data_IF_633750913237
#
_entry.id   IF_633750913237
#
_cell.length_a   1.000
_cell.length_b   1.000
_cell.length_c   1.000
_cell.angle_alpha   90.00
_cell.angle_beta   90.00
_cell.angle_gamma   90.00
#
_symmetry.space_group_name_H-M   'P 1'
#
loop_
_entity.id
_entity.type
_entity.pdbx_description
1 polymer ?
#
# COMPACT_ATOMS: atom_id res chain seq x y z
N UNK A 1 -15.76 -2.63 -22.62
CA UNK A 1 -16.44 -1.99 -21.72
C UNK A 1 -17.53 -0.75 -22.03
N UNK A 2 -17.73 -0.63 -22.80
CA UNK A 2 -18.39 0.60 -23.63
C UNK A 2 -20.26 0.45 -23.51
N UNK A 3 -20.68 -0.75 -22.31
CA UNK A 3 -21.64 -1.04 -22.03
C UNK A 3 -22.11 -0.59 -20.79
N UNK A 4 -21.26 -0.58 -19.96
CA UNK A 4 -21.31 -0.15 -18.49
C UNK A 4 -21.07 1.66 -18.22
N UNK A 5 -22.35 1.91 -17.19
CA UNK A 5 -21.81 3.14 -17.08
C UNK A 5 -21.21 3.30 -15.74
N UNK A 6 -20.04 3.80 -15.67
CA UNK A 6 -18.79 3.45 -15.20
C UNK A 6 -19.07 4.92 -13.89
N UNK A 7 -18.92 4.57 -12.52
CA UNK A 7 -19.17 5.55 -11.48
C UNK A 7 -18.08 5.59 -10.46
N UNK A 8 -17.02 6.98 -10.68
CA UNK A 8 -15.82 6.69 -9.77
C UNK A 8 -16.46 7.75 -8.23
N UNK A 9 -16.44 7.04 -7.24
CA UNK A 9 -17.10 8.05 -5.71
C UNK A 9 -16.06 7.98 -5.10
N UNK A 10 -15.34 9.54 -6.16
CA UNK A 10 -13.59 10.09 -5.36
C UNK A 10 -13.58 11.25 -5.49
N UNK A 11 -13.36 11.75 -4.52
CA UNK A 11 -12.83 13.31 -4.67
C UNK A 11 -11.48 13.63 -4.88
N UNK A 12 -11.18 12.72 -5.03
CA UNK A 12 -9.50 12.68 -5.47
C UNK A 12 -9.18 13.17 -6.70
N UNK A 13 -8.47 14.50 -6.79
CA UNK A 13 -8.14 14.81 -8.24
C UNK A 13 -6.92 13.80 -9.11
N UNK A 14 -6.50 13.02 -8.67
CA UNK A 14 -5.36 12.66 -8.94
C UNK A 14 -5.87 10.96 -9.03
N UNK A 15 -6.93 10.30 -9.05
CA UNK A 15 -7.53 9.09 -9.32
C UNK A 15 -8.24 9.49 -10.90
N UNK A 16 -9.16 10.57 -10.33
CA UNK A 16 -10.10 10.93 -11.68
C UNK A 16 -9.21 11.39 -13.26
N UNK A 17 -7.95 11.48 -12.59
CA UNK A 17 -7.10 12.12 -13.81
C UNK A 17 -6.18 11.08 -14.69
N UNK A 18 -5.86 10.11 -13.97
CA UNK A 18 -5.54 8.94 -14.04
C UNK A 18 -6.19 8.02 -14.74
N UNK A 19 -7.96 7.75 -14.37
CA UNK A 19 -8.68 7.16 -15.10
C UNK A 19 -8.64 7.93 -16.51
N UNK A 20 -9.25 8.78 -16.24
CA UNK A 20 -8.99 9.83 -17.79
C UNK A 20 -8.04 9.39 -18.51
N UNK A 21 -6.79 9.18 -18.25
CA UNK A 21 -5.27 9.33 -19.00
C UNK A 21 -5.34 7.78 -19.39
N UNK A 22 -6.19 6.75 -18.58
CA UNK A 22 -6.46 5.42 -19.46
C UNK A 22 -7.29 5.24 -20.23
N UNK A 23 -8.11 6.35 -20.51
CA UNK A 23 -8.87 6.19 -21.73
C UNK A 23 -10.57 5.50 -21.09
N UNK A 24 -10.89 5.57 -19.44
CA UNK A 24 -11.97 5.31 -19.02
C UNK A 24 -12.82 5.94 -19.49
N UNK A 25 -14.16 5.50 -19.43
CA UNK A 25 -15.17 7.12 -19.58
C UNK A 25 -16.18 6.90 -18.14
N UNK A 26 -16.15 7.51 -17.48
CA UNK A 26 -17.15 7.38 -16.28
C UNK A 26 -17.33 9.08 -15.90
N UNK A 27 -18.67 8.88 -14.83
CA UNK A 27 -18.95 10.31 -14.23
C UNK A 27 -18.25 9.82 -12.55
N UNK A 28 -18.38 11.29 -12.34
CA UNK A 28 -17.84 11.24 -10.79
C UNK A 28 -18.57 12.03 -9.76
N UNK A 29 -18.51 11.55 -8.64
CA UNK A 29 -20.16 11.48 -7.59
C UNK A 29 -18.78 12.11 -6.13
N UNK A 30 -19.11 12.78 -5.53
CA UNK A 30 -18.57 13.14 -4.30
C UNK A 30 -19.60 11.81 -3.12
N UNK A 31 -18.67 11.77 -2.47
CA UNK A 31 -18.96 10.63 -1.29
C UNK A 31 -18.00 10.76 -0.31
N UNK A 32 -19.21 10.59 1.02
CA UNK A 32 -18.30 11.23 2.20
C UNK A 32 -18.43 9.86 3.31
N UNK A 33 -17.69 9.72 3.91
CA UNK A 33 -17.19 8.39 4.79
C UNK A 33 -16.08 9.01 5.89
N UNK A 34 -16.39 8.99 6.84
CA UNK A 34 -15.41 8.74 7.69
C UNK A 34 -14.33 7.86 8.07
N UNK A 35 -13.27 8.14 7.53
CA UNK A 35 -12.38 7.23 7.54
C UNK A 35 -11.61 6.82 9.02
N UNK A 36 -12.59 6.44 9.83
CA UNK A 36 -12.64 5.41 10.77
C UNK A 36 -12.14 3.94 10.89
N UNK A 37 -11.80 3.37 11.30
CA UNK A 37 -11.09 2.23 10.91
C UNK A 37 -10.76 0.78 12.16
N UNK A 38 -11.29 0.12 12.30
CA UNK A 38 -10.64 -0.72 13.70
C UNK A 38 -9.25 -1.04 13.69
N UNK A 39 -8.98 -1.26 14.91
CA UNK A 39 -7.40 -0.63 15.40
C UNK A 39 -6.73 -2.65 15.50
N UNK A 40 -7.53 -3.03 14.46
CA UNK A 40 -6.56 -4.35 14.74
C UNK A 40 -5.74 -4.71 13.36
N UNK A 41 -6.77 -4.04 12.31
CA UNK A 41 -6.31 -4.59 10.71
C UNK A 41 -5.10 -3.57 10.76
N UNK A 42 -4.33 -4.16 9.66
CA UNK A 42 -3.23 -3.81 8.98
C UNK A 42 -2.93 -4.00 7.80
N UNK A 43 -2.42 -2.79 7.22
CA UNK A 43 -2.17 -3.02 5.53
C UNK A 43 -3.05 -2.54 4.99
N UNK A 44 -2.84 -4.05 3.99
CA UNK A 44 -4.00 -4.32 3.02
C UNK A 44 -5.53 -4.05 3.86
N UNK A 45 -5.78 -4.88 4.94
CA UNK A 45 -7.23 -4.68 5.52
C UNK A 45 -7.85 -3.62 5.58
N UNK A 46 -6.71 -2.96 5.84
CA UNK A 46 -7.31 -1.28 6.03
C UNK A 46 -7.73 -0.49 5.24
N UNK A 47 -6.83 -0.64 3.68
CA UNK A 47 -7.49 0.14 2.19
C UNK A 47 -8.64 -0.76 1.84
N UNK A 48 -8.66 -1.96 1.92
CA UNK A 48 -9.79 -2.78 1.37
C UNK A 48 -11.23 -2.06 2.51
N UNK A 49 -10.72 -2.02 4.21
CA UNK A 49 -11.91 -1.78 4.57
C UNK A 49 -12.09 -0.38 4.42
N UNK A 50 -10.95 0.57 4.04
CA UNK A 50 -11.86 2.27 3.67
C UNK A 50 -12.17 2.32 2.21
N UNK A 51 -12.33 1.48 1.57
CA UNK A 51 -12.06 1.25 -0.20
C UNK A 51 -13.77 0.86 0.19
N UNK A 52 -14.21 0.01 1.04
CA UNK A 52 -15.42 -0.79 1.68
C UNK A 52 -16.54 -0.01 1.72
N UNK A 53 -16.10 0.55 2.98
CA UNK A 53 -16.83 1.21 3.76
C UNK A 53 -17.28 2.79 2.61
N UNK A 54 -16.35 3.21 1.73
CA UNK A 54 -16.72 4.53 0.86
C UNK A 54 -17.71 3.62 0.28
N UNK A 55 -18.00 2.49 -0.82
CA UNK A 55 -18.70 1.80 -1.08
C UNK A 55 -19.87 1.63 -0.64
N UNK A 56 -20.24 1.13 0.96
CA UNK A 56 -21.41 1.20 1.81
C UNK A 56 -21.88 2.75 1.94
N UNK A 57 -20.69 3.89 1.86
CA UNK A 57 -21.64 5.25 2.16
C UNK A 57 -22.33 5.59 0.63
N UNK A 58 -22.67 4.67 -0.16
CA UNK A 58 -23.82 5.17 -1.69
C UNK A 58 -25.21 4.42 -1.54
N UNK A 59 -25.41 5.84 -1.11
CA UNK A 59 -27.28 5.48 -0.64
C UNK A 59 -28.07 5.14 -1.84
N UNK A 60 -27.82 5.04 -3.17
CA UNK A 60 -28.33 5.32 -4.42
C UNK A 60 -28.17 3.60 -4.43
N UNK A 61 -29.45 3.02 -5.31
CA UNK A 61 -29.40 1.91 -5.81
C UNK A 61 -28.81 1.79 -7.45
N UNK A 62 -28.23 1.10 -7.08
CA UNK A 62 -27.33 0.83 -8.51
C UNK A 62 -28.22 0.38 -9.63
N UNK A 63 -28.06 0.83 -10.88
CA UNK A 63 -29.08 0.69 -12.39
C UNK A 63 -28.61 -0.56 -12.49
N UNK A 64 -28.77 -1.82 -13.81
CA UNK A 64 -28.25 -2.95 -14.26
C UNK A 64 -27.28 -1.47 -15.01
N UNK A 65 -26.13 -2.43 -15.42
CA UNK A 65 -25.12 -2.06 -16.22
C UNK A 65 -24.35 -0.72 -15.35
N UNK A 66 -24.80 -0.36 -14.32
CA UNK A 66 -24.13 0.73 -13.40
C UNK A 66 -22.73 -0.38 -12.50
N UNK A 67 -21.57 0.45 -12.73
CA UNK A 67 -20.61 -0.10 -11.72
C UNK A 67 -20.51 0.95 -10.90
N UNK A 68 -20.38 1.15 -9.41
CA UNK A 68 -19.46 1.74 -8.53
C UNK A 68 -18.23 1.62 -8.33
N UNK A 69 -16.95 2.45 -8.55
CA UNK A 69 -15.58 2.48 -7.83
C UNK A 69 -15.86 3.08 -7.14
N UNK A 70 -15.24 2.69 -6.18
CA UNK A 70 -14.39 3.73 -4.73
C UNK A 70 -13.40 2.75 -3.89
N UNK A 71 -11.84 4.08 -4.38
CA UNK A 71 -10.82 3.25 -3.65
C UNK A 71 -10.21 4.26 -2.66
N UNK A 72 -9.38 3.77 -1.87
CA UNK A 72 -8.61 4.65 -0.79
C UNK A 72 -7.02 4.35 -0.61
N UNK A 73 -5.96 5.09 -0.65
CA UNK A 73 -5.05 4.45 -0.90
C UNK A 73 -4.36 5.38 0.73
N UNK A 74 -3.35 4.21 1.46
CA UNK A 74 -2.51 4.32 2.94
C UNK A 74 -0.94 4.63 2.11
N UNK A 75 -0.45 5.07 3.26
CA UNK A 75 1.10 5.06 3.69
C UNK A 75 1.24 4.13 5.08
N UNK A 76 1.84 2.78 4.33
CA UNK A 76 1.95 1.93 6.01
C UNK A 76 3.61 1.84 6.17
N UNK A 77 4.14 2.22 6.86
CA UNK A 77 5.42 2.12 7.83
C UNK A 77 5.42 1.51 9.06
N UNK A 78 6.36 0.92 9.25
CA UNK A 78 6.64 0.43 10.72
C UNK A 78 5.38 0.06 11.42
N UNK A 79 4.94 -0.87 10.95
CA UNK A 79 3.48 -1.33 11.75
C UNK A 79 2.52 -0.20 11.61
N UNK A 80 2.93 0.98 10.98
CA UNK A 80 1.79 2.38 11.20
C UNK A 80 1.06 3.00 9.78
N UNK A 81 0.13 3.13 10.04
CA UNK A 81 -0.49 3.67 8.88
C UNK A 81 -0.56 5.46 8.93
N UNK A 82 0.15 5.94 8.12
CA UNK A 82 0.38 7.15 7.95
C UNK A 82 -0.58 7.36 6.95
N UNK A 83 -1.73 8.08 7.50
CA UNK A 83 -2.68 8.71 7.16
C UNK A 83 -2.59 10.32 6.43
N UNK A 84 -3.96 11.07 6.14
CA UNK A 84 -3.67 12.33 5.75
C UNK A 84 -3.01 12.93 7.42
N UNK A 85 -1.70 14.29 7.01
CA UNK A 85 -1.41 15.04 8.36
C UNK A 85 -2.61 15.87 8.57
N UNK A 86 -2.58 15.88 10.04
CA UNK A 86 -3.55 17.25 10.50
C UNK A 86 -2.96 18.46 10.24
N UNK A 87 -1.65 18.52 10.60
CA UNK A 87 -0.66 19.54 10.86
C UNK A 87 0.53 19.78 9.86
N UNK A 88 0.99 21.15 9.90
CA UNK A 88 2.59 20.81 9.45
C UNK A 88 3.90 20.11 10.53
N UNK A 89 3.33 19.78 11.60
CA UNK A 89 4.03 18.99 12.44
C UNK A 89 4.18 17.55 12.43
N UNK A 90 2.89 17.03 12.34
CA UNK A 90 2.03 15.71 11.95
C UNK A 90 3.18 15.21 10.21
N UNK A 91 3.38 16.42 9.46
CA UNK A 91 3.83 16.14 8.01
C UNK A 91 5.15 16.18 8.33
N UNK A 92 5.71 16.84 9.29
CA UNK A 92 7.19 16.83 9.31
C UNK A 92 8.06 15.51 10.28
N UNK A 93 6.95 15.00 11.05
CA UNK A 93 6.98 13.86 11.80
C UNK A 93 6.83 12.32 10.35
N UNK A 94 5.75 12.22 10.02
CA UNK A 94 5.66 11.35 8.79
C UNK A 94 6.86 11.33 7.76
N UNK A 95 7.28 12.43 7.43
CA UNK A 95 8.37 12.33 6.22
C UNK A 95 9.86 12.14 7.00
N UNK A 96 9.71 12.54 8.55
CA UNK A 96 11.35 12.23 9.07
C UNK A 96 11.17 10.53 9.35
N UNK A 97 10.04 9.45 9.55
CA UNK A 97 9.80 8.20 9.69
C UNK A 97 9.75 7.53 8.35
N UNK A 98 9.38 8.87 7.28
CA UNK A 98 9.73 7.53 6.00
C UNK A 98 11.33 8.11 5.62
N UNK A 99 12.12 8.81 5.43
CA UNK A 99 13.43 8.86 5.24
C UNK A 99 14.36 7.94 5.70
N UNK A 100 15.32 7.50 4.59
CA UNK A 100 15.67 6.59 4.81
C UNK A 100 15.18 5.21 4.75
N UNK A 101 13.86 5.22 4.63
CA UNK A 101 13.15 3.72 4.93
C UNK A 101 12.41 3.32 3.54
N UNK A 102 11.94 2.42 3.46
CA UNK A 102 11.12 1.47 2.34
C UNK A 102 9.74 1.72 2.94
N UNK A 103 8.87 1.35 2.69
CA UNK A 103 7.31 1.88 3.09
C UNK A 103 6.39 1.27 1.82
N UNK A 104 5.35 1.18 2.28
CA UNK A 104 4.21 0.33 1.24
C UNK A 104 3.19 1.62 0.67
N UNK A 105 3.00 1.70 -0.31
CA UNK A 105 1.93 2.31 -0.73
C UNK A 105 0.75 1.90 -1.12
N UNK A 106 -0.30 1.76 -0.51
CA UNK A 106 -1.57 0.18 -0.63
C UNK A 106 -2.98 1.26 -0.88
N UNK A 107 -2.91 0.49 -2.23
CA UNK A 107 -4.22 1.27 -2.64
C UNK A 107 -5.49 -0.27 -2.56
N UNK A 108 -6.63 0.28 -2.16
CA UNK A 108 -8.18 -0.81 -2.09
C UNK A 108 -8.69 -0.01 -2.92
N UNK A 109 -9.22 -1.10 -3.80
CA UNK A 109 -10.51 -0.97 -4.94
C UNK A 109 -11.47 -1.72 -4.20
N UNK A 110 -13.15 -0.67 -4.06
CA UNK A 110 -14.22 -1.79 -4.13
C UNK A 110 -15.04 -1.37 -6.10
N UNK A 111 -15.48 -2.84 -6.32
CA UNK A 111 -16.16 -2.33 -7.54
C UNK A 111 -17.53 -3.01 -6.84
N UNK A 112 -18.63 -2.14 -7.17
CA UNK A 112 -20.21 -2.67 -6.87
C UNK A 112 -21.13 -2.51 -7.85
N UNK A 113 -21.64 -3.30 -8.38
CA UNK A 113 -22.90 -3.26 -9.22
C UNK A 113 -24.14 -3.76 -8.47
N UNK A 114 -25.40 -3.82 -9.17
CA UNK A 114 -26.63 -4.29 -8.26
C UNK A 114 -26.90 -5.64 -7.66
N UNK A 115 -25.52 -6.51 -8.12
CA UNK A 115 -25.51 -7.49 -7.61
C UNK A 115 -25.22 -8.29 -6.86
N UNK A 116 -23.62 -7.79 -7.25
CA UNK A 116 -22.21 -7.97 -6.12
C UNK A 116 -21.13 -6.71 -5.99
N UNK A 117 -20.25 -7.21 -5.38
CA UNK A 117 -19.25 -6.71 -5.18
C UNK A 117 -18.07 -7.26 -5.27
N UNK A 118 -17.05 -6.45 -5.12
CA UNK A 118 -15.86 -7.18 -5.38
C UNK A 118 -14.35 -6.00 -5.11
N UNK A 119 -13.69 -6.60 -3.82
CA UNK A 119 -12.56 -6.12 -3.40
C UNK A 119 -11.25 -6.41 -3.48
N UNK A 120 -9.99 -5.45 -4.16
CA UNK A 120 -9.15 -6.05 -4.16
C UNK A 120 -8.19 -4.72 -3.69
N UNK A 121 -6.73 -4.87 -3.47
CA UNK A 121 -5.73 -3.88 -2.99
C UNK A 121 -4.40 -4.44 -3.97
N UNK A 122 -3.72 -3.35 -3.82
CA UNK A 122 -2.36 -3.09 -4.94
C UNK A 122 -1.29 -2.69 -3.65
N UNK A 123 -0.08 -3.11 -3.63
CA UNK A 123 0.99 -2.44 -2.32
C UNK A 123 1.97 -2.10 -3.74
N UNK A 124 2.76 -1.18 -3.36
CA UNK A 124 3.65 -0.82 -4.08
C UNK A 124 4.96 -0.37 -2.89
N UNK A 125 6.01 -1.09 -3.17
CA UNK A 125 7.51 -0.53 -2.29
C UNK A 125 7.59 0.64 -2.44
N UNK A 126 7.80 1.77 -1.29
CA UNK A 126 8.52 3.00 -2.24
C UNK A 126 9.77 2.94 -1.40
N UNK A 127 11.08 3.47 -1.40
CA UNK A 127 12.15 4.05 -0.73
C UNK A 127 12.52 4.87 -1.12
N UNK A 128 12.71 5.83 0.30
CA UNK A 128 13.58 7.17 0.09
C UNK A 128 14.68 6.99 0.47
N UNK A 129 16.06 7.84 -0.30
CA UNK A 129 17.23 8.14 0.20
C UNK A 129 17.03 9.15 1.82
N UNK A 130 18.58 8.94 2.74
CA UNK A 130 17.86 10.06 3.72
C UNK A 130 17.64 11.45 3.03
N UNK A 131 16.54 11.95 4.15
CA UNK A 131 16.25 13.16 3.33
C UNK A 131 16.71 14.16 4.86
N UNK A 132 17.02 15.39 4.61
CA UNK A 132 17.37 16.09 5.79
C UNK A 132 16.59 16.82 6.20
N UNK A 133 16.43 17.74 7.59
CA UNK A 133 15.02 17.99 8.34
C UNK A 133 15.37 19.72 7.12
N UNK A 134 16.54 20.26 6.62
CA UNK A 134 16.32 21.35 5.94
C UNK A 134 15.05 20.89 4.84
N UNK A 135 15.24 19.80 3.95
CA UNK A 135 14.75 19.46 2.69
C UNK A 135 12.93 19.17 2.93
N UNK A 136 13.14 18.77 3.86
CA UNK A 136 11.27 18.06 4.88
C UNK A 136 10.80 19.23 5.25
N UNK A 137 11.55 20.37 5.96
CA UNK A 137 10.68 21.44 6.36
C UNK A 137 10.58 22.58 5.13
N UNK A 138 11.37 22.65 3.97
CA UNK A 138 11.53 23.15 2.88
C UNK A 138 10.39 22.69 2.35
N UNK A 139 9.74 21.38 2.05
CA UNK A 139 8.63 20.55 1.38
C UNK A 139 7.48 20.62 2.13
N UNK A 140 7.36 20.88 3.37
CA UNK A 140 6.29 21.32 4.47
C UNK A 140 5.37 22.28 3.71
N UNK A 141 6.54 23.51 3.98
CA UNK A 141 6.72 24.71 3.66
C UNK A 141 6.10 25.45 2.83
N UNK A 142 6.14 24.75 1.59
CA UNK A 142 6.02 25.25 0.09
C UNK A 142 5.38 24.41 -0.66
N UNK A 143 5.02 22.99 -0.22
CA UNK A 143 4.19 22.34 -0.73
C UNK A 143 2.35 21.74 -0.32
N UNK A 144 2.82 21.76 0.90
CA UNK A 144 1.50 21.97 2.26
C UNK A 144 0.32 20.69 1.61
N UNK A 145 1.22 18.88 2.30
CA UNK A 145 1.27 18.04 1.83
C UNK A 145 0.07 17.37 2.83
N UNK A 146 -1.17 18.22 3.18
CA UNK A 146 -2.24 17.68 3.92
C UNK A 146 -3.27 16.76 3.56
N UNK A 147 -3.37 16.96 1.91
CA UNK A 147 -4.38 16.45 1.45
C UNK A 147 -4.04 14.52 1.23
N UNK A 148 -2.64 14.93 1.42
CA UNK A 148 -1.85 13.14 1.09
C UNK A 148 -1.45 12.67 2.49
N UNK A 149 -1.86 10.95 2.00
CA UNK A 149 -1.56 9.96 2.97
C UNK A 149 0.03 9.82 2.78
N UNK A 150 0.34 9.56 4.28
CA UNK A 150 2.04 9.86 4.43
C UNK A 150 2.95 11.01 4.01
N UNK A 151 2.30 12.29 3.76
CA UNK A 151 2.69 13.58 3.59
C UNK A 151 3.41 13.78 2.35
N UNK A 152 3.33 13.14 1.41
CA UNK A 152 4.18 13.22 0.24
C UNK A 152 3.35 13.03 -1.51
N UNK A 153 3.78 13.40 -2.11
CA UNK A 153 3.42 13.28 -3.09
C UNK A 153 4.37 12.99 -4.05
N UNK A 154 4.74 11.85 -5.01
CA UNK A 154 5.34 11.51 -5.98
C UNK A 154 6.07 12.20 -6.97
N UNK A 155 4.94 12.65 -7.32
CA UNK A 155 4.81 14.03 -8.75
C UNK A 155 5.57 14.76 -7.86
N UNK A 156 5.52 15.26 -7.00
CA UNK A 156 6.17 16.96 -6.43
C UNK A 156 7.86 16.57 -6.22
N UNK A 157 8.16 17.82 -5.69
CA UNK A 157 9.64 17.83 -5.19
C UNK A 157 10.30 16.84 -4.60
N UNK A 158 9.46 16.81 -3.62
CA UNK A 158 10.17 15.64 -2.16
C UNK A 158 10.17 14.52 -2.95
N UNK A 159 9.28 13.92 -3.94
CA UNK A 159 9.12 12.42 -4.61
C UNK A 159 10.14 12.34 -5.59
N UNK A 160 10.10 13.76 -6.34
CA UNK A 160 11.27 13.47 -7.55
C UNK A 160 12.59 13.20 -6.97
N UNK A 161 12.95 14.40 -5.72
CA UNK A 161 14.12 14.46 -5.16
C UNK A 161 14.31 12.96 -4.39
N UNK A 162 13.80 12.51 -3.75
CA UNK A 162 14.18 11.91 -2.51
C UNK A 162 13.65 10.14 -2.65
N UNK A 163 12.93 9.84 -3.65
CA UNK A 163 12.62 8.57 -3.92
C UNK A 163 13.95 7.79 -4.69
N UNK A 164 14.20 6.96 -4.43
CA UNK A 164 15.26 5.70 -5.21
C UNK A 164 15.05 4.44 -5.76
N UNK A 165 14.13 3.89 -5.30
CA UNK A 165 13.26 2.87 -5.72
C UNK A 165 11.92 3.01 -5.52
N UNK A 166 11.00 2.22 -6.59
CA UNK A 166 10.03 1.62 -6.59
C UNK A 166 9.78 0.09 -6.79
N UNK A 167 8.68 -0.05 -6.77
CA UNK A 167 8.71 -1.81 -6.47
C UNK A 167 7.39 -2.57 -6.47
N UNK A 168 6.71 -1.81 -8.05
CA UNK A 168 5.48 -2.13 -8.35
C UNK A 168 4.95 -1.12 -8.98
N UNK A 169 3.42 -0.89 -8.93
CA UNK A 169 2.98 0.02 -9.72
C UNK A 169 2.76 1.75 -9.39
N UNK A 170 3.81 2.63 -9.97
CA UNK A 170 3.59 3.45 -9.84
C UNK A 170 2.60 4.47 -10.12
N UNK A 171 1.36 4.03 -11.06
CA UNK A 171 0.04 4.80 -10.97
C UNK A 171 -0.82 4.62 -9.66
N UNK A 172 -0.35 3.13 -8.61
CA UNK A 172 -0.73 2.91 -7.23
C UNK A 172 -0.30 3.77 -6.72
N UNK A 173 1.19 4.38 -6.34
CA UNK A 173 1.75 5.61 -6.04
C UNK A 173 0.84 7.34 -5.56
N UNK A 174 0.88 7.03 -7.05
CA UNK A 174 -0.33 8.70 -7.59
C UNK A 174 -1.32 8.54 -6.96
N UNK A 175 -2.30 7.41 -6.82
CA UNK A 175 -3.50 6.78 -5.96
C UNK A 175 -4.04 6.18 -6.88
N UNK A 176 -4.17 5.48 -7.89
CA UNK A 176 -5.17 4.73 -8.83
C UNK A 176 -4.05 3.73 -9.55
N UNK A 177 -4.15 2.18 -9.08
CA UNK A 177 -3.72 0.94 -9.77
C UNK A 177 -4.50 0.82 -11.17
N UNK A 178 -3.83 1.66 -12.35
CA UNK A 178 -5.30 1.70 -13.63
C UNK A 178 -5.29 0.70 -13.99
N UNK A 179 -4.27 -0.05 -14.14
CA UNK A 179 -3.95 -1.27 -14.86
C UNK A 179 -4.71 -2.42 -14.22
N UNK A 180 -4.43 -2.89 -12.68
CA UNK A 180 -5.32 -3.39 -12.20
C UNK A 180 -6.94 -3.47 -11.85
N UNK A 181 -6.77 -2.25 -11.96
CA UNK A 181 -8.53 -1.51 -12.06
C UNK A 181 -9.21 -2.15 -13.43
N UNK A 182 -8.27 -2.09 -14.36
CA UNK A 182 -8.99 -2.54 -15.84
C UNK A 182 -8.95 -3.60 -15.90
N UNK A 183 -8.06 -4.72 -15.29
CA UNK A 183 -8.26 -5.90 -15.38
C UNK A 183 -9.46 -6.36 -14.10
N UNK A 184 -9.64 -6.15 -13.44
CA UNK A 184 -10.65 -6.17 -12.10
C UNK A 184 -11.59 -5.53 -13.22
N UNK A 185 -12.18 -4.87 -13.52
CA UNK A 185 -13.23 -4.20 -14.46
C UNK A 185 -13.40 -5.47 -15.57
N UNK A 186 -12.62 -6.32 -16.21
CA UNK A 186 -12.63 -7.45 -17.11
C UNK A 186 -13.60 -8.53 -16.64
N UNK A 187 -12.64 -9.19 -15.70
CA UNK A 187 -13.61 -10.24 -14.77
C UNK A 187 -14.97 -9.74 -14.44
N UNK A 188 -15.02 -8.70 -13.41
CA UNK A 188 -16.27 -8.31 -12.68
C UNK A 188 -17.45 -7.85 -13.60
N UNK A 189 -16.93 -7.64 -14.57
CA UNK A 189 -17.92 -7.28 -15.93
C UNK A 189 -18.42 -8.42 -16.74
N UNK A 190 -17.53 -9.59 -16.80
CA UNK A 190 -17.68 -11.18 -17.28
C UNK A 190 -17.05 -10.50 -19.06
N UNK A 191 -15.72 -10.20 -19.17
CA UNK A 191 -15.64 -9.95 -20.30
C UNK A 191 -14.42 -11.26 -20.17
N UNK A 192 -13.86 -12.36 -20.28
CA UNK A 192 -13.18 -13.39 -19.89
C UNK A 192 -12.11 -12.90 -20.71
N UNK A 193 -10.81 -12.18 -19.85
CA UNK A 193 -9.95 -12.32 -20.01
C UNK A 193 -9.22 -13.77 -19.60
N UNK A 194 -9.27 -14.82 -20.33
CA UNK A 194 -8.15 -16.15 -19.90
C UNK A 194 -6.78 -15.45 -19.77
N UNK A 195 -6.38 -15.28 -18.14
CA UNK A 195 -5.03 -15.71 -17.96
C UNK A 195 -5.32 -15.62 -15.99
N UNK A 196 -4.81 -16.44 -15.46
CA UNK A 196 -4.68 -16.54 -14.17
C UNK A 196 -3.76 -15.62 -13.72
N UNK A 197 -4.63 -14.72 -12.75
CA UNK A 197 -3.44 -13.92 -11.71
C UNK A 197 -4.82 -13.80 -10.84
N UNK A 198 -3.39 -14.23 -9.71
CA UNK A 198 -3.64 -14.60 -8.29
C UNK A 198 -4.38 -13.45 -7.33
N UNK A 199 -5.51 -13.32 -7.91
CA UNK A 199 -6.49 -12.56 -6.76
C UNK A 199 -7.21 -13.66 -5.48
N UNK A 200 -6.66 -13.89 -4.65
CA UNK A 200 -7.78 -14.39 -3.19
C UNK A 200 -9.34 -13.95 -3.10
N UNK A 201 -10.27 -14.56 -4.12
CA UNK A 201 -11.45 -14.07 -3.52
C UNK A 201 -11.88 -14.59 -2.16
N UNK A 202 -12.10 -13.49 -1.02
CA UNK A 202 -12.57 -14.02 0.19
C UNK A 202 -14.26 -14.92 -0.47
N UNK A 203 -13.99 -15.69 0.32
CA UNK A 203 -15.04 -16.65 0.52
C UNK A 203 -16.92 -16.22 0.84
N UNK A 204 -17.94 -16.26 -0.36
CA UNK A 204 -19.10 -16.48 0.35
C UNK A 204 -19.46 -16.82 1.48
N UNK A 205 -19.85 -16.88 2.39
CA UNK A 205 -20.99 -17.74 3.29
C UNK A 205 -22.44 -18.54 3.14
N UNK A 206 -22.21 -19.42 2.44
CA UNK A 206 -23.41 -20.19 2.64
C UNK A 206 -24.02 -20.80 3.72
N UNK A 207 -25.40 -20.09 3.94
CA UNK A 207 -26.51 -20.65 5.11
C UNK A 207 -26.32 -22.00 4.93
N UNK A 208 -26.49 -23.29 5.75
CA UNK A 208 -26.81 -24.55 5.92
C UNK A 208 -27.47 -24.48 7.07
N UNK A 209 -28.61 -25.13 6.91
CA UNK A 209 -29.79 -25.52 8.31
C UNK A 209 -30.40 -26.77 8.45
N UNK A 210 -29.73 -27.76 9.40
CA UNK A 210 -30.43 -28.62 9.23
C UNK A 210 -30.05 -29.57 10.20
N UNK A 211 -30.70 -30.10 11.42
CA UNK A 211 -31.18 -31.13 12.42
C UNK A 211 -31.02 -32.40 11.75
N UNK A 212 -30.86 -33.38 12.33
CA UNK A 212 -29.98 -33.99 13.92
C UNK A 212 -30.04 -35.39 13.07
N UNK A 213 -30.44 -36.24 14.13
CA UNK A 213 -29.12 -37.34 14.87
C UNK A 213 -28.67 -38.96 14.36
N UNK A 214 -28.35 -40.04 14.48
CA UNK A 214 -28.89 -41.42 14.17
C UNK A 214 -27.03 -42.36 13.98
N UNK A 215 -26.71 -43.11 15.50
CA UNK A 215 -26.63 -44.16 15.61
C UNK A 215 -25.23 -45.02 15.01
N UNK A 216 -24.39 -45.69 15.79
CA UNK A 216 -23.76 -46.47 16.17
C UNK A 216 -23.14 -47.51 14.78
N UNK A 217 -22.09 -47.89 14.60
CA UNK A 217 -21.09 -49.16 14.83
C UNK A 217 -20.01 -49.33 14.10
N UNK A 218 -18.76 -49.64 14.60
CA UNK A 218 -18.44 -51.01 15.46
C UNK A 218 -17.17 -51.74 14.11
N UNK A 219 -16.18 -51.74 14.32
CA UNK A 219 -15.66 -52.60 14.51
C UNK A 219 -13.53 -52.29 14.02
N UNK A 220 -13.09 -52.82 14.98
CA UNK A 220 -11.69 -52.86 14.90
C UNK A 220 -11.19 -54.87 14.65
N UNK A 221 -10.28 -55.22 14.51
CA UNK A 221 -9.33 -55.74 15.41
C UNK A 221 -8.06 -55.78 14.81
N UNK A 222 -6.78 -55.81 15.87
CA UNK A 222 -5.70 -56.53 15.55
C UNK A 222 -3.83 -55.86 15.33
N UNK A 223 -2.97 -55.37 16.24
CA UNK A 223 -2.09 -56.45 17.25
C UNK A 223 -0.95 -56.44 15.76
N UNK A 224 0.28 -56.00 16.39
CA UNK A 224 0.97 -55.99 17.14
C UNK A 224 2.50 -55.63 17.41
N UNK A 225 2.57 -55.05 18.29
CA UNK A 225 3.55 -54.94 19.35
C UNK A 225 5.18 -55.20 18.85
N UNK A 226 6.27 -54.18 19.00
CA UNK A 226 7.70 -54.36 19.59
C UNK A 226 8.52 -53.08 19.23
N UNK A 227 8.83 -52.11 20.23
CA UNK A 227 10.24 -52.21 21.20
C UNK A 227 11.69 -52.35 20.41
N UNK A 228 12.38 -51.35 21.12
CA UNK A 228 13.53 -51.25 22.07
C UNK A 228 14.64 -50.96 21.20
N UNK A 229 15.09 -49.94 21.22
CA UNK A 229 16.88 -49.40 21.93
C UNK A 229 18.19 -49.66 20.94
N UNK A 230 18.85 -48.53 21.58
CA UNK A 230 20.37 -48.36 21.42
C UNK A 230 21.33 -48.14 19.87
N UNK A 231 21.64 -47.42 19.59
CA UNK A 231 23.12 -47.03 20.22
C UNK A 231 23.59 -45.85 19.94
N UNK A 232 24.78 -45.24 20.45
CA UNK A 232 25.69 -43.85 20.49
C UNK A 232 27.00 -44.02 19.43
N UNK A 233 26.98 -43.22 18.69
CA UNK A 233 28.63 -42.22 19.26
C UNK A 233 29.02 -41.40 17.27
N UNK A 234 29.41 -40.34 17.79
CA UNK A 234 30.61 -40.06 18.76
C UNK A 234 31.58 -39.20 17.84
N UNK A 235 31.82 -37.54 17.72
CA UNK A 235 33.10 -36.84 17.66
C UNK A 235 33.28 -35.38 17.15
N UNK A 236 33.35 -34.91 18.07
CA UNK A 236 34.36 -33.68 17.91
C UNK A 236 35.36 -33.61 18.71
N UNK A 237 36.16 -32.93 18.51
CA UNK A 237 35.98 -31.57 17.65
C UNK A 237 38.05 -31.35 17.38
N UNK A 238 37.47 -29.75 16.64
CA UNK A 238 39.07 -29.09 16.74
C UNK A 238 38.69 -27.47 16.21
N UNK A 239 39.11 -26.63 17.38
CA UNK A 239 39.56 -25.74 17.43
C UNK A 239 40.27 -24.57 16.53
N UNK A 240 39.85 -23.13 16.56
CA UNK A 240 40.06 -21.98 16.98
C UNK A 240 41.69 -21.42 15.95
N UNK A 241 41.51 -20.47 15.26
CA UNK A 241 42.33 -19.09 15.54
C UNK A 241 42.29 -18.00 14.74
N UNK A 242 42.06 -16.78 15.39
CA UNK A 242 42.40 -15.89 14.87
C UNK A 242 43.36 -15.03 14.37
N UNK A 243 43.45 -13.87 13.68
CA UNK A 243 43.75 -12.48 13.29
C UNK A 243 43.56 -11.71 12.09
N UNK A 244 43.50 -10.64 11.82
CA UNK A 244 44.19 -9.08 12.36
C UNK A 244 43.42 -7.98 11.21
N UNK A 245 42.76 -7.09 12.29
CA UNK A 245 42.28 -5.72 11.96
C UNK A 245 43.21 -4.80 11.89
N UNK A 246 43.34 -4.15 10.62
CA UNK A 246 43.93 -3.38 10.82
C UNK A 246 43.31 -1.96 10.73
N UNK A 247 43.68 -1.00 12.02
CA UNK A 247 43.01 0.09 12.43
C UNK A 247 43.87 1.25 11.67
N UNK A 248 44.44 2.27 10.69
CA UNK A 248 44.71 2.83 10.56
C UNK A 248 43.96 4.65 9.87
N UNK A 249 44.20 5.50 11.47
CA UNK A 249 43.34 6.99 11.55
C UNK A 249 44.13 7.92 10.69
N UNK A 250 42.91 8.73 10.29
CA UNK A 250 43.56 9.99 9.47
C UNK A 250 44.24 10.64 10.54
N UNK A 251 44.86 11.69 9.85
CA UNK A 251 44.70 13.27 9.95
C UNK A 251 45.53 14.34 9.04
N UNK A 252 45.37 15.02 7.84
CA UNK A 252 45.83 16.01 7.12
C UNK A 252 45.38 17.17 6.58
N UNK A 253 45.00 18.03 7.54
CA UNK A 253 45.20 19.44 7.35
C UNK A 253 44.89 20.13 5.72
N UNK A 254 44.13 20.96 5.95
CA UNK A 254 43.99 21.81 4.38
C UNK A 254 42.64 22.81 4.96
N UNK A 255 42.85 23.73 5.80
CA UNK A 255 41.42 25.13 5.82
C UNK A 255 42.25 25.73 5.60
N UNK A 256 42.49 26.59 4.23
CA UNK A 256 42.71 28.22 3.86
C UNK A 256 41.79 28.33 3.49
N UNK A 257 41.17 29.99 4.37
CA UNK A 257 40.92 30.66 4.02
C UNK A 257 40.68 31.97 3.17
N UNK A 258 39.89 31.94 2.52
CA UNK A 258 40.64 33.27 1.02
C UNK A 258 39.08 34.26 1.01
N UNK A 259 38.63 34.99 2.23
CA UNK A 259 37.71 36.13 2.15
C UNK A 259 38.17 37.11 1.55
N UNK A 260 37.54 38.23 0.45
CA UNK A 260 38.30 39.23 0.43
C UNK A 260 37.57 39.36 -1.39
N UNK A 261 37.17 39.96 -1.91
CA UNK A 261 36.98 41.31 -1.73
C UNK A 261 35.75 41.87 -2.85
N UNK A 262 34.96 43.12 -2.54
CA UNK A 262 34.24 43.92 -3.09
C UNK A 262 33.62 43.80 -4.43
N UNK A 263 32.25 43.53 -4.99
CA UNK A 263 32.06 45.37 -5.86
C UNK A 263 30.38 45.14 -5.45
N UNK A 264 30.09 46.46 -4.95
CA UNK A 264 29.19 47.45 -5.16
C UNK A 264 28.61 47.29 -6.71
N UNK A 265 27.67 47.75 -7.54
CA UNK A 265 26.67 48.36 -7.76
C UNK A 265 24.92 47.52 -8.40
N UNK A 266 24.09 47.97 -7.70
CA UNK A 266 23.19 48.94 -8.03
C UNK A 266 22.65 49.36 -9.83
N UNK A 267 21.75 48.60 -10.08
CA UNK A 267 20.58 49.24 -10.67
C UNK A 267 19.77 48.66 -11.48
N UNK A 268 18.88 48.65 -11.06
CA UNK A 268 17.56 48.31 -12.29
C UNK A 268 17.00 46.83 -11.89
#
# INVERSE_FOLDING_TARGET
MQNFDLILASSSPRRRQLMEEAGFRFRVVAIRFEETQPSHLRGKEIAEFLAAGKSASWDKPLAPGQVLITADTIVWCHDENLGKPADDAEAIRFLRKLSGCRHEVITGICLRDSKKEMILSVTTGVTFRELSDDEIEYYVSNYRPLDKAGAYGIQEWIGLRGITTIEGSYYNVVGMPVSELYTALLHFTGNEIGHETGYETASETGKESGHEPGSETGYEPGKETSSKTVKESGHEPAREIRHETGHKSGNATGNETRNKTRNKTRNI
#
